data_IF_219149299388
#
_entry.id   IF_219149299388
#
_cell.length_a   1.000
_cell.length_b   1.000
_cell.length_c   1.000
_cell.angle_alpha   90.00
_cell.angle_beta   90.00
_cell.angle_gamma   90.00
#
_symmetry.space_group_name_H-M   'P 1'
#
loop_
_entity.id
_entity.type
_entity.pdbx_description
1 polymer ?
#
# COMPACT_ATOMS: atom_id res chain seq x y z
N UNK A 1 -7.06 -21.15 -20.44
CA UNK A 1 -7.76 -19.89 -20.11
C UNK A 1 -7.94 -19.59 -18.61
N UNK A 2 -7.97 -20.53 -17.45
CA UNK A 2 -7.79 -20.38 -16.14
C UNK A 2 -7.04 -18.94 -15.87
N UNK A 3 -5.82 -19.18 -16.16
CA UNK A 3 -4.75 -18.12 -15.55
C UNK A 3 -5.14 -16.80 -16.35
N UNK A 4 -5.38 -16.54 -18.02
CA UNK A 4 -6.04 -15.67 -18.57
C UNK A 4 -7.44 -15.00 -17.76
N UNK A 5 -8.59 -15.62 -17.36
CA UNK A 5 -9.27 -15.07 -16.15
C UNK A 5 -8.78 -14.50 -15.49
N UNK A 6 -7.89 -15.13 -14.13
CA UNK A 6 -7.69 -14.64 -13.40
C UNK A 6 -6.87 -13.67 -13.52
N UNK A 7 -5.90 -13.45 -14.50
CA UNK A 7 -5.01 -11.96 -14.69
C UNK A 7 -5.60 -11.09 -14.95
N UNK A 8 -6.00 -11.27 -15.64
CA UNK A 8 -7.07 -10.61 -16.44
C UNK A 8 -8.28 -9.83 -15.55
N UNK A 9 -8.33 -10.53 -14.91
CA UNK A 9 -9.88 -9.87 -13.35
C UNK A 9 -9.00 -9.05 -12.53
N UNK A 10 -7.43 -9.37 -12.25
CA UNK A 10 -6.96 -8.27 -11.43
C UNK A 10 -6.34 -7.07 -12.05
N UNK A 11 -6.04 -7.38 -13.43
CA UNK A 11 -5.56 -5.71 -14.79
C UNK A 11 -6.95 -5.41 -14.39
N UNK A 12 -8.20 -5.41 -14.75
CA UNK A 12 -9.41 -4.92 -14.68
C UNK A 12 -9.30 -4.50 -13.87
N UNK A 13 -9.95 -5.33 -12.15
CA UNK A 13 -10.21 -4.71 -11.10
C UNK A 13 -9.23 -3.98 -10.67
N UNK A 14 -8.03 -3.52 -10.86
CA UNK A 14 -6.47 -2.94 -10.80
C UNK A 14 -7.32 -1.31 -11.89
N UNK A 15 -7.44 -1.36 -12.93
CA UNK A 15 -7.68 -0.04 -13.26
C UNK A 15 -8.77 0.30 -12.90
N UNK A 16 -9.68 -0.31 -12.43
CA UNK A 16 -10.85 0.32 -11.87
C UNK A 16 -10.48 1.43 -10.69
N UNK A 17 -9.54 0.69 -9.89
CA UNK A 17 -9.21 1.78 -8.97
C UNK A 17 -8.23 3.35 -9.08
N UNK A 18 -7.48 2.63 -10.18
CA UNK A 18 -6.81 3.70 -10.93
C UNK A 18 -7.64 4.60 -11.36
N UNK A 19 -8.57 4.32 -12.04
CA UNK A 19 -9.40 5.38 -13.01
C UNK A 19 -9.80 6.37 -11.92
N UNK A 20 -10.70 5.89 -10.76
CA UNK A 20 -11.33 6.42 -9.24
C UNK A 20 -10.28 7.26 -8.58
N UNK A 21 -9.20 7.01 -8.73
CA UNK A 21 -7.82 7.38 -7.69
C UNK A 21 -7.76 8.80 -8.31
N UNK A 22 -7.35 8.44 -9.80
CA UNK A 22 -6.93 9.71 -10.15
C UNK A 22 -5.20 9.54 -10.56
N UNK A 23 -4.80 10.46 -11.45
CA UNK A 23 -3.78 10.23 -11.43
C UNK A 23 -2.63 10.95 -10.30
N UNK A 24 -3.08 11.63 -9.53
CA UNK A 24 -2.09 12.31 -8.26
C UNK A 24 -2.68 10.92 -7.42
N UNK A 25 -2.65 9.84 -7.53
CA UNK A 25 -2.57 9.18 -6.49
C UNK A 25 -2.05 7.57 -6.99
N UNK A 26 -0.84 7.25 -6.54
CA UNK A 26 -0.82 5.62 -7.11
C UNK A 26 -1.46 4.64 -6.37
N UNK A 27 -2.26 3.81 -7.29
CA UNK A 27 -2.73 2.02 -7.03
C UNK A 27 -1.76 1.52 -6.49
N UNK A 28 -1.27 0.85 -5.52
CA UNK A 28 -0.89 -0.26 -4.90
C UNK A 28 -1.29 -1.92 -4.78
N UNK A 29 -0.69 -2.53 -5.16
CA UNK A 29 -0.83 -4.04 -4.33
C UNK A 29 -0.09 -4.26 -3.31
N UNK A 30 -0.49 -4.90 -2.77
CA UNK A 30 0.13 -5.65 -1.42
C UNK A 30 1.04 -7.03 -1.43
N UNK A 31 1.74 -7.46 -0.29
CA UNK A 31 1.97 -8.90 -0.54
C UNK A 31 0.89 -9.67 -0.10
N UNK A 32 -0.54 -9.73 -0.42
CA UNK A 32 -1.36 -10.68 0.05
C UNK A 32 -1.59 -10.67 -1.36
N UNK A 33 -1.16 -12.27 -1.94
CA UNK A 33 -1.38 -12.38 -3.44
C UNK A 33 -1.42 -14.24 -2.84
N UNK A 34 -1.74 -14.90 -3.89
CA UNK A 34 -2.03 -16.56 -4.05
C UNK A 34 -0.77 -16.99 -4.10
N UNK A 35 -0.28 -18.18 -2.87
CA UNK A 35 1.31 -18.77 -3.19
C UNK A 35 1.20 -19.08 -4.42
N UNK A 36 2.74 -18.85 -4.50
CA UNK A 36 3.56 -19.54 -6.24
C UNK A 36 3.16 -18.54 -7.09
N UNK A 37 2.42 -17.71 -6.89
CA UNK A 37 1.26 -16.62 -8.21
C UNK A 37 1.82 -15.22 -7.76
N UNK A 38 2.70 -14.60 -6.98
CA UNK A 38 3.06 -13.37 -6.67
C UNK A 38 3.68 -12.45 -8.06
N UNK A 39 4.90 -13.24 -8.80
CA UNK A 39 4.95 -12.68 -9.81
C UNK A 39 4.20 -12.17 -10.88
N UNK A 40 3.36 -13.46 -11.56
CA UNK A 40 2.44 -12.67 -12.31
C UNK A 40 1.14 -12.22 -11.60
N UNK A 41 0.74 -12.09 -10.80
CA UNK A 41 -0.65 -11.50 -9.81
C UNK A 41 0.14 -9.82 -9.72
N UNK A 42 1.42 -9.75 -9.64
CA UNK A 42 2.05 -8.32 -9.91
C UNK A 42 2.15 -7.64 -10.75
N UNK A 43 2.37 -8.75 -12.11
CA UNK A 43 2.19 -8.31 -13.27
C UNK A 43 1.49 -7.90 -13.91
N UNK A 44 -0.13 -8.52 -13.28
CA UNK A 44 -1.08 -8.17 -13.36
C UNK A 44 -1.78 -6.59 -13.02
N UNK A 45 -1.33 -6.40 -12.07
CA UNK A 45 -1.08 -5.02 -11.22
C UNK A 45 -0.75 -4.10 -12.08
N UNK A 46 0.44 -3.96 -12.81
CA UNK A 46 1.08 -3.05 -13.88
C UNK A 46 0.37 -3.21 -14.90
N UNK A 47 -0.12 -4.02 -15.78
CA UNK A 47 -0.90 -4.01 -16.47
C UNK A 47 -2.31 -3.39 -16.47
N UNK A 48 -2.59 -2.84 -15.37
CA UNK A 48 -3.99 -2.44 -14.74
C UNK A 48 -3.71 -1.16 -14.90
N UNK A 49 -2.28 -0.49 -14.91
CA UNK A 49 -1.91 0.59 -14.25
C UNK A 49 -1.80 1.01 -12.94
N UNK A 50 -1.66 -0.05 -12.20
CA UNK A 50 -1.24 -0.29 -10.97
C UNK A 50 0.23 0.13 -10.50
N UNK A 51 0.73 0.34 -9.47
CA UNK A 51 2.24 -0.06 -9.16
C UNK A 51 2.32 -0.81 -8.15
N UNK A 52 3.46 -1.84 -8.15
CA UNK A 52 3.76 -2.94 -6.83
C UNK A 52 4.66 -1.97 -5.89
N UNK A 53 4.24 -2.80 -4.55
CA UNK A 53 4.53 -2.30 -3.40
C UNK A 53 5.85 -3.41 -3.13
N UNK A 54 6.72 -3.54 -2.32
CA UNK A 54 7.89 -4.84 -1.76
C UNK A 54 6.84 -6.14 -2.71
N UNK A 55 7.98 -6.64 -3.60
CA UNK A 55 7.94 -8.38 -3.59
C UNK A 55 8.20 -9.25 -2.79
N UNK A 56 9.28 -9.11 -1.71
CA UNK A 56 9.80 -9.76 -0.67
C UNK A 56 9.90 -8.83 0.25
N UNK A 57 10.29 -9.18 1.25
CA UNK A 57 10.88 -8.79 2.88
C UNK A 57 12.30 -8.11 2.86
N UNK A 58 12.94 -8.34 2.38
CA UNK A 58 14.24 -8.06 1.63
C UNK A 58 13.94 -6.66 1.03
N UNK A 59 12.87 -6.40 0.19
CA UNK A 59 13.39 -5.62 -0.62
C UNK A 59 12.97 -3.68 0.29
N UNK A 60 12.34 -3.76 1.05
CA UNK A 60 12.42 -2.86 1.67
C UNK A 60 12.28 -3.32 3.34
N UNK A 61 12.44 -2.15 4.35
CA UNK A 61 12.10 -2.49 5.77
C UNK A 61 10.80 -1.57 5.66
N UNK A 62 10.10 -2.68 6.08
CA UNK A 62 8.43 -2.44 6.84
C UNK A 62 7.84 -2.17 8.28
N UNK A 63 7.79 -1.43 9.08
CA UNK A 63 7.86 -1.45 10.44
C UNK A 63 6.54 -1.39 11.04
N UNK A 64 5.43 -2.51 11.09
CA UNK A 64 4.24 -2.66 11.86
C UNK A 64 3.55 -2.77 12.91
N UNK A 65 2.75 -2.65 13.59
CA UNK A 65 2.61 -2.66 14.39
C UNK A 65 2.39 -3.55 15.49
N UNK A 66 2.94 -5.01 15.38
CA UNK A 66 3.35 -6.55 15.46
C UNK A 66 5.06 -5.88 15.84
N UNK A 67 5.45 -5.06 14.80
CA UNK A 67 7.19 -4.60 15.68
C UNK A 67 6.96 -3.79 16.44
N UNK A 68 5.99 -2.03 16.47
CA UNK A 68 6.10 -1.37 17.61
C UNK A 68 5.73 -2.51 19.03
N UNK A 69 4.81 -3.67 18.72
CA UNK A 69 4.05 -4.18 20.12
C UNK A 69 5.37 -4.60 20.64
N UNK A 70 6.44 -5.45 19.66
CA UNK A 70 7.03 -6.41 20.84
C UNK A 70 8.11 -5.34 21.17
N UNK A 71 8.30 -3.95 20.65
CA UNK A 71 9.78 -3.11 20.92
C UNK A 71 9.17 -2.31 22.31
N UNK A 72 7.64 -1.93 22.23
CA UNK A 72 7.38 -1.09 23.41
C UNK A 72 6.95 0.04 23.12
N UNK A 73 8.22 0.52 22.13
CA UNK A 73 8.49 2.19 22.09
C UNK A 73 8.82 2.27 19.98
N UNK A 74 7.78 3.02 19.20
CA UNK A 74 7.69 3.03 18.19
C UNK A 74 9.29 3.99 18.09
N UNK A 75 9.51 5.02 18.34
CA UNK A 75 10.91 5.64 18.29
C UNK A 75 11.81 5.01 17.93
N UNK A 76 11.91 3.99 19.01
CA UNK A 76 13.04 3.43 19.39
C UNK A 76 13.17 2.31 18.07
N UNK A 77 12.12 1.74 17.76
CA UNK A 77 12.50 0.77 16.86
C UNK A 77 12.86 1.67 15.22
N UNK A 78 12.21 2.60 14.88
CA UNK A 78 12.40 3.85 14.16
C UNK A 78 14.27 3.76 13.76
N UNK A 79 14.67 4.57 14.80
CA UNK A 79 16.01 4.95 14.79
C UNK A 79 16.96 3.94 14.70
N UNK A 80 16.72 2.57 15.61
CA UNK A 80 17.22 1.13 15.03
C UNK A 80 16.85 0.95 13.80
N UNK A 81 16.08 0.87 13.21
CA UNK A 81 15.73 0.29 11.36
C UNK A 81 16.52 1.71 10.30
N UNK A 82 16.55 2.74 10.99
CA UNK A 82 17.26 3.75 10.27
C UNK A 82 18.72 3.71 9.95
N UNK A 83 19.49 3.58 11.66
CA UNK A 83 20.77 2.58 12.12
C UNK A 83 21.42 1.61 10.60
N UNK A 84 20.51 0.98 11.20
CA UNK A 84 20.49 -0.87 10.22
C UNK A 84 20.15 -0.42 8.89
N UNK A 85 19.68 0.32 8.09
CA UNK A 85 18.81 0.04 6.49
C UNK A 85 19.67 0.09 5.67
N UNK A 86 21.00 -0.07 5.43
CA UNK A 86 21.92 -0.78 4.35
C UNK A 86 21.47 -0.11 3.03
N UNK A 87 21.39 0.89 2.88
CA UNK A 87 20.54 1.54 1.56
C UNK A 87 18.97 1.21 1.57
N UNK A 88 18.12 0.30 2.16
CA UNK A 88 16.88 -0.20 1.80
C UNK A 88 16.02 1.46 2.26
N UNK A 89 15.03 1.61 1.89
CA UNK A 89 14.11 2.35 1.80
C UNK A 89 13.08 2.09 2.88
N UNK A 90 12.96 2.86 4.17
CA UNK A 90 12.06 2.42 5.39
C UNK A 90 10.47 3.23 4.80
N UNK A 91 9.23 2.34 5.43
CA UNK A 91 8.07 2.57 5.65
C UNK A 91 7.87 2.28 6.84
N UNK A 92 7.08 3.22 7.70
CA UNK A 92 7.16 3.49 9.12
C UNK A 92 5.53 2.94 8.92
N UNK A 93 3.91 2.17 9.16
CA UNK A 93 3.41 2.10 9.60
C UNK A 93 2.78 2.46 11.20
N UNK A 94 1.80 3.36 10.45
CA UNK A 94 0.78 3.95 11.86
C UNK A 94 -0.74 4.47 11.97
N UNK A 95 -0.86 3.70 13.21
CA UNK A 95 -2.38 3.53 13.28
C UNK A 95 -3.42 5.01 13.79
N UNK A 96 -2.36 6.09 14.34
CA UNK A 96 -2.75 6.80 14.97
C UNK A 96 -2.24 8.41 15.09
N UNK A 97 -2.34 9.41 14.97
CA UNK A 97 -1.77 10.58 15.05
C UNK A 97 -0.48 10.85 16.18
N UNK A 98 -0.82 10.24 17.14
CA UNK A 98 0.15 10.15 18.44
C UNK A 98 1.33 9.97 17.75
N UNK A 99 1.26 8.37 17.44
CA UNK A 99 2.44 7.69 16.71
C UNK A 99 3.12 8.36 15.70
N UNK A 100 2.67 9.16 14.59
CA UNK A 100 2.72 9.73 13.81
C UNK A 100 3.48 11.00 14.52
N UNK A 101 3.33 11.91 15.30
CA UNK A 101 3.82 12.81 16.28
C UNK A 101 5.19 12.78 16.54
N UNK A 102 5.55 11.02 16.79
CA UNK A 102 6.59 10.65 17.45
C UNK A 102 7.91 10.69 16.89
N UNK A 103 7.26 10.26 15.53
CA UNK A 103 8.14 9.97 14.29
C UNK A 103 8.54 10.94 13.28
N UNK A 104 7.65 12.24 13.17
CA UNK A 104 8.07 13.31 12.74
C UNK A 104 9.17 13.78 12.89
N UNK A 105 9.94 14.38 11.44
CA UNK A 105 11.30 15.02 11.42
C UNK A 105 12.85 13.62 11.64
N UNK A 106 12.51 12.65 11.60
CA UNK A 106 12.95 11.39 11.81
C UNK A 106 13.34 11.15 9.79
N UNK A 107 14.75 10.61 9.55
CA UNK A 107 14.93 10.59 8.09
C UNK A 107 14.50 9.02 7.51
N UNK A 108 13.83 8.73 7.23
CA UNK A 108 13.05 7.57 6.85
C UNK A 108 11.91 7.90 5.82
N UNK A 109 11.79 6.89 4.85
CA UNK A 109 11.35 7.25 2.64
C UNK A 109 10.06 7.58 3.36
N UNK A 110 8.92 6.84 4.15
CA UNK A 110 7.41 6.55 3.74
C UNK A 110 6.63 6.10 5.22
N UNK A 111 5.08 7.46 5.07
CA UNK A 111 4.87 7.23 6.40
C UNK A 111 3.16 6.23 6.07
N UNK A 112 3.20 4.99 6.28
CA UNK A 112 1.71 4.51 6.35
C UNK A 112 0.81 4.49 7.13
N UNK A 113 0.16 5.02 6.86
CA UNK A 113 -1.40 5.26 7.49
C UNK A 113 -2.69 3.58 7.14
N UNK A 114 -2.62 3.54 8.53
CA UNK A 114 -3.20 2.09 8.64
C UNK A 114 -4.79 2.18 9.19
N UNK A 115 -6.07 1.72 8.20
CA UNK A 115 -7.39 1.67 9.07
C UNK A 115 -7.35 3.01 9.37
N UNK A 116 -6.44 4.34 9.58
CA UNK A 116 -7.26 5.69 9.23
C UNK A 116 -9.13 6.25 9.17
N UNK A 117 -9.56 6.36 9.70
CA UNK A 117 -10.41 7.53 9.12
C UNK A 117 -10.16 8.59 8.26
N UNK A 118 -10.95 8.82 7.53
CA UNK A 118 -10.74 10.32 6.28
C UNK A 118 -10.01 11.69 7.46
N UNK A 119 -10.76 12.04 8.27
CA UNK A 119 -10.01 13.34 9.01
C UNK A 119 -9.13 12.83 9.87
N UNK A 120 -8.95 11.89 10.49
CA UNK A 120 -7.34 11.58 11.06
C UNK A 120 -6.56 11.33 9.67
N UNK A 121 -7.03 10.79 8.59
CA UNK A 121 -5.94 10.62 7.26
C UNK A 121 -5.48 11.94 6.69
N UNK A 122 -6.30 13.06 6.64
CA UNK A 122 -6.26 14.52 6.27
C UNK A 122 -5.01 14.92 6.70
N UNK A 123 -5.30 15.06 8.01
CA UNK A 123 -4.81 15.54 9.29
C UNK A 123 -3.41 15.20 9.19
N UNK A 124 -2.64 13.76 8.94
CA UNK A 124 -1.89 12.92 9.10
C UNK A 124 -0.82 13.21 7.98
N UNK A 125 -1.75 13.36 6.21
CA UNK A 125 -0.93 14.00 5.48
C UNK A 125 -0.55 15.03 5.20
N UNK A 126 -1.22 16.29 6.14
CA UNK A 126 -0.79 17.76 5.80
C UNK A 126 0.58 17.44 7.62
N UNK A 127 0.76 16.80 8.24
CA UNK A 127 1.42 16.95 9.12
C UNK A 127 2.82 16.29 9.00
N UNK A 128 2.79 15.26 7.78
CA UNK A 128 3.67 14.76 6.58
C UNK A 128 4.40 15.80 6.26
N UNK A 129 3.78 16.72 5.87
CA UNK A 129 4.62 18.16 5.50
C UNK A 129 5.44 17.98 4.00
N UNK A 130 5.44 17.12 3.00
CA UNK A 130 6.15 16.62 1.94
C UNK A 130 6.95 15.93 2.48
N UNK A 131 7.89 16.12 3.58
CA UNK A 131 9.06 15.10 4.14
C UNK A 131 9.41 13.99 4.07
N UNK A 132 7.98 13.32 3.62
CA UNK A 132 7.64 11.73 3.47
C UNK A 132 7.00 11.21 2.33
N UNK A 133 7.11 9.98 1.57
CA UNK A 133 5.97 9.97 0.91
C UNK A 133 4.62 9.25 1.91
N UNK A 134 3.45 9.35 1.17
CA UNK A 134 2.51 9.20 2.03
C UNK A 134 1.66 7.97 1.59
N UNK A 135 1.07 7.41 2.41
CA UNK A 135 0.57 5.67 2.10
C UNK A 135 -0.24 6.09 3.08
N UNK A 136 -1.71 5.37 2.16
CA UNK A 136 -2.91 4.82 3.21
C UNK A 136 -3.46 3.65 2.96
N UNK A 137 -3.14 2.15 3.87
CA UNK A 137 -3.71 0.90 3.62
C UNK A 137 -5.07 0.56 4.94
N UNK A 138 -5.65 -0.81 4.51
CA UNK A 138 -7.05 -1.08 5.42
C UNK A 138 -7.89 -0.48 4.84
N UNK A 139 -9.01 -1.70 5.04
CA UNK A 139 -10.34 -1.45 4.83
C UNK A 139 -10.61 -0.70 3.03
N UNK A 140 -9.95 -0.37 1.98
CA UNK A 140 -10.12 0.52 1.05
C UNK A 140 -11.03 -0.92 -0.59
N UNK A 141 -12.04 0.08 -1.05
CA UNK A 141 -12.76 -0.25 -1.96
C UNK A 141 -13.28 0.52 -2.63
N UNK A 142 -14.14 0.31 -3.76
CA UNK A 142 -13.99 1.44 -4.78
C UNK A 142 -14.65 2.11 -4.83
N UNK A 143 -15.63 2.08 -3.16
CA UNK A 143 -16.39 3.07 -2.40
C UNK A 143 -16.15 3.83 -2.43
N UNK A 144 -15.08 3.83 -2.16
CA UNK A 144 -14.37 4.82 -0.78
C UNK A 144 -12.52 5.33 -1.33
N UNK A 145 -12.24 4.81 -2.53
CA UNK A 145 -10.82 5.15 -2.95
C UNK A 145 -10.72 6.64 -3.02
N UNK A 146 -11.59 7.55 -4.04
CA UNK A 146 -12.29 8.79 -3.88
C UNK A 146 -11.91 9.52 -3.36
N UNK A 147 -12.68 9.61 -1.73
CA UNK A 147 -12.65 10.01 -1.35
C UNK A 147 -11.13 9.96 0.21
N UNK A 148 -10.97 9.00 -0.10
CA UNK A 148 -9.42 8.43 0.54
C UNK A 148 -8.30 8.63 -0.18
N UNK A 149 -8.08 9.19 -1.91
CA UNK A 149 -7.36 9.63 -2.29
C UNK A 149 -6.90 11.31 -2.31
N UNK A 150 -8.97 11.91 -2.35
CA UNK A 150 -8.61 13.00 -2.38
C UNK A 150 -7.99 14.17 -0.58
N UNK A 151 -7.71 13.21 0.19
CA UNK A 151 -6.74 13.21 1.46
C UNK A 151 -5.68 14.06 0.83
N UNK A 152 -5.71 14.05 -0.44
CA UNK A 152 -3.81 14.45 -0.67
C UNK A 152 -2.93 13.32 -0.84
N UNK A 153 -3.36 12.19 -0.17
CA UNK A 153 -2.47 11.22 0.02
C UNK A 153 -1.91 10.69 -1.62
N UNK A 154 -0.67 10.41 -1.56
CA UNK A 154 0.36 9.85 -2.43
C UNK A 154 0.00 7.99 -3.31
N UNK A 155 -0.16 7.22 -2.20
CA UNK A 155 -0.44 6.10 -2.65
C UNK A 155 -1.56 5.06 -1.36
N UNK A 156 -2.51 4.68 -1.90
CA UNK A 156 -3.19 3.71 -1.81
C UNK A 156 -2.78 2.59 -1.80
N UNK A 157 -2.48 1.28 -0.81
CA UNK A 157 -2.45 -0.09 -1.17
C UNK A 157 -3.76 -0.86 -0.80
N UNK A 158 -4.38 -1.61 -1.89
CA UNK A 158 -5.76 -2.29 -1.83
C UNK A 158 -4.94 -3.52 -1.86
N UNK A 159 -5.07 -4.35 -0.76
CA UNK A 159 -5.13 -5.61 -0.81
C UNK A 159 -6.29 -6.63 -1.88
N UNK A 160 -7.49 -6.25 -1.90
CA UNK A 160 -8.49 -7.12 -2.39
C UNK A 160 -8.34 -6.99 -3.81
N UNK A 161 -7.20 -6.39 -4.39
CA UNK A 161 -7.05 -6.75 -6.52
C UNK A 161 -6.28 -7.61 -6.58
N UNK A 162 -5.25 -8.07 -5.89
CA UNK A 162 -4.67 -9.47 -5.34
C UNK A 162 -5.34 -10.48 -4.74
N UNK A 163 -6.50 -10.46 -3.81
CA UNK A 163 -6.45 -11.93 -2.84
C UNK A 163 -8.18 -11.81 -3.35
N UNK A 164 -8.91 -10.79 -3.79
CA UNK A 164 -10.38 -10.93 -4.23
C UNK A 164 -10.71 -10.29 -5.28
N UNK A 165 -9.92 -10.50 -6.67
CA UNK A 165 -9.83 -9.91 -7.81
C UNK A 165 -11.36 -11.27 -8.74
N UNK A 166 -12.42 -10.82 -8.97
CA UNK A 166 -12.93 -12.03 -9.92
C UNK A 166 -12.16 -11.82 -11.15
N UNK A 167 -12.47 -13.04 -11.16
CA UNK A 167 -11.99 -13.90 -13.27
C UNK A 167 -13.25 -12.96 -13.70
N UNK A 168 -12.40 -13.01 -15.12
CA UNK A 168 -12.95 -12.33 -16.58
C UNK A 168 -13.01 -13.85 -17.19
N UNK A 169 -14.62 -14.32 -17.43
CA UNK A 169 -14.94 -15.40 -18.36
C UNK A 169 -14.31 -15.23 -19.41
N UNK A 170 -13.93 -16.00 -20.10
CA UNK A 170 -13.11 -16.17 -21.83
C UNK A 170 -13.55 -17.83 -22.21
N UNK A 171 -13.81 -17.67 -22.70
CA UNK A 171 -14.65 -18.87 -23.81
C UNK A 171 -13.57 -19.07 -25.35
N UNK A 172 -13.18 -19.93 -25.74
CA UNK A 172 -12.24 -20.72 -26.68
C UNK A 172 -13.37 -21.40 -27.57
N UNK A 173 -14.25 -20.73 -28.80
CA UNK A 173 -14.76 -21.12 -29.70
C UNK A 173 -13.94 -21.75 -30.98
N UNK A 174 -13.89 -23.01 -31.30
CA UNK A 174 -13.71 -23.65 -32.20
C UNK A 174 -14.21 -24.11 -33.71
#
# INVERSE_FOLDING_TARGET
>A
LNFLSHISGIATKTNKFVKIAGKKCKICCTRKTIPNLRVIQKYAVKLGGGTNHRFNLSDEILIKDNHIAVEGNILKIVKRAIKNKKGKKITVEVDNLNQLKKILGLKFDRILFDNMNFKSLKKGVLMSNKLYETEASGGITLKNVKKIASSGIKRISVGQITHSAPSINFSLDI
#
